data_IF_565445302049
#
_entry.id   IF_565445302049
#
_cell.length_a   1.000
_cell.length_b   1.000
_cell.length_c   1.000
_cell.angle_alpha   90.00
_cell.angle_beta   90.00
_cell.angle_gamma   90.00
#
_symmetry.space_group_name_H-M   'P 1'
#
loop_
_entity.id
_entity.type
_entity.pdbx_description
1 polymer ?
#
# COMPACT_ATOMS: atom_id res chain seq x y z
N UNK A 1 -8.30 -4.27 -10.56
CA UNK A 1 -8.99 -4.31 -9.68
C UNK A 1 -9.42 -5.57 -9.32
N UNK A 2 -8.86 -5.75 -8.07
CA UNK A 2 -9.06 -7.94 -7.30
C UNK A 2 -10.64 -7.21 -6.33
N UNK A 3 -11.38 -8.67 -6.57
CA UNK A 3 -12.37 -8.61 -5.47
C UNK A 3 -12.09 -10.04 -5.00
N UNK A 4 -11.77 -10.10 -3.61
CA UNK A 4 -12.23 -11.04 -2.71
C UNK A 4 -12.93 -10.64 -1.58
N UNK A 5 -14.14 -11.96 -1.66
CA UNK A 5 -15.13 -11.87 -0.98
C UNK A 5 -15.74 -10.61 -0.36
N UNK A 6 -16.54 -9.86 -0.85
CA UNK A 6 -16.66 -8.45 -0.13
C UNK A 6 -16.69 -7.37 -0.25
N UNK A 7 -15.21 -7.41 -0.33
CA UNK A 7 -14.39 -6.18 -0.20
C UNK A 7 -13.89 -6.08 -1.31
N UNK A 8 -14.39 -4.80 -2.00
CA UNK A 8 -13.50 -4.33 -3.49
C UNK A 8 -12.20 -3.42 -3.10
N UNK A 9 -10.98 -3.93 -3.00
CA UNK A 9 -9.86 -3.61 -3.00
C UNK A 9 -9.34 -2.44 -4.49
N UNK A 10 -8.86 -1.44 -4.53
CA UNK A 10 -8.12 -0.87 -5.16
C UNK A 10 -6.47 -0.77 -4.29
N UNK A 11 -5.65 -1.74 -5.53
CA UNK A 11 -4.21 -1.93 -5.49
C UNK A 11 -3.75 -1.33 -6.12
N UNK A 12 -2.84 -0.38 -5.67
CA UNK A 12 -1.54 0.52 -6.42
C UNK A 12 -0.28 -0.32 -6.63
N UNK A 13 0.12 -1.28 -7.78
CA UNK A 13 0.84 -2.11 -7.30
C UNK A 13 2.78 -0.98 -8.25
N UNK A 14 3.31 -0.54 -7.28
CA UNK A 14 4.01 0.73 -7.86
C UNK A 14 5.69 -0.40 -7.62
N UNK A 15 6.33 -0.25 -8.56
CA UNK A 15 7.46 -0.85 -9.09
C UNK A 15 9.06 -0.65 -7.93
N UNK A 16 8.76 0.90 -7.90
CA UNK A 16 9.71 1.38 -7.05
C UNK A 16 11.34 1.43 -7.64
N UNK A 17 10.91 1.63 -8.92
CA UNK A 17 12.13 2.06 -10.03
C UNK A 17 12.74 3.04 -9.70
N UNK A 18 12.44 4.24 -9.20
CA UNK A 18 12.94 5.60 -9.34
C UNK A 18 14.20 5.15 -8.43
N UNK A 19 15.15 6.48 -8.87
CA UNK A 19 16.22 6.94 -8.12
C UNK A 19 16.62 7.18 -6.50
N UNK A 20 15.30 7.32 -6.14
CA UNK A 20 14.94 7.25 -4.41
C UNK A 20 14.11 6.55 -4.41
N UNK A 21 13.48 5.59 -3.18
CA UNK A 21 13.08 4.69 -2.69
C UNK A 21 11.77 5.38 -1.78
N UNK A 22 12.43 6.67 -1.18
CA UNK A 22 11.35 7.40 -0.31
C UNK A 22 10.56 8.32 -0.95
N UNK A 23 10.94 9.05 -2.43
CA UNK A 23 10.38 9.37 -3.68
C UNK A 23 9.59 8.76 -3.86
N UNK A 24 9.10 7.50 -4.14
CA UNK A 24 8.21 6.61 -4.63
C UNK A 24 7.49 6.49 -4.07
N UNK A 25 7.97 6.07 -2.27
CA UNK A 25 6.81 6.41 -1.42
C UNK A 25 5.92 7.27 -0.94
N UNK A 26 6.88 8.91 -1.23
CA UNK A 26 6.20 9.86 -1.33
C UNK A 26 4.78 10.34 -2.04
N UNK A 27 5.05 9.63 -3.35
CA UNK A 27 4.26 9.68 -4.46
C UNK A 27 3.07 8.82 -3.87
N UNK A 28 2.97 7.49 -3.87
CA UNK A 28 2.51 6.35 -3.67
C UNK A 28 1.63 7.36 -1.72
N UNK A 29 1.65 7.37 -0.83
CA UNK A 29 1.44 7.96 0.04
C UNK A 29 0.36 8.91 -0.35
N UNK A 30 0.91 9.75 -1.20
CA UNK A 30 -0.21 11.53 -1.52
C UNK A 30 -1.40 10.39 -2.56
N UNK A 31 -1.43 9.70 -3.41
CA UNK A 31 -2.10 9.11 -4.05
C UNK A 31 -3.06 8.05 -3.19
N UNK A 32 -2.40 7.59 -2.20
CA UNK A 32 -3.37 6.91 -0.97
C UNK A 32 -3.95 7.44 -0.12
N UNK A 33 -3.94 8.73 0.36
CA UNK A 33 -4.34 9.53 1.04
C UNK A 33 -5.69 10.30 -0.08
N UNK A 34 -5.42 10.56 -1.24
CA UNK A 34 -5.97 11.34 -2.33
C UNK A 34 -7.29 10.09 -2.54
N UNK A 35 -6.99 9.11 -2.75
CA UNK A 35 -7.82 7.97 -2.75
C UNK A 35 -8.88 7.73 -2.24
N UNK A 36 -8.40 7.75 -1.18
CA UNK A 36 -9.15 6.96 0.32
C UNK A 36 -10.48 8.48 0.83
N UNK A 37 -10.04 9.89 0.59
CA UNK A 37 -10.69 10.80 0.47
C UNK A 37 -11.79 10.90 -0.27
N UNK A 38 -11.55 10.76 -1.56
CA UNK A 38 -12.61 9.87 -2.91
C UNK A 38 -13.61 9.27 -2.50
N UNK A 39 -12.89 7.78 -2.12
CA UNK A 39 -13.95 6.58 -1.96
C UNK A 39 -14.95 6.84 -0.50
N UNK A 40 -14.20 7.46 0.45
CA UNK A 40 -15.15 8.25 1.76
C UNK A 40 -16.26 9.22 0.90
N UNK A 41 -15.91 10.69 0.40
CA UNK A 41 -16.62 11.09 -0.86
C UNK A 41 -17.77 10.38 -1.07
N UNK A 42 -17.82 9.38 -1.32
CA UNK A 42 -18.38 8.58 -2.80
C UNK A 42 -19.13 7.57 -1.49
N UNK A 43 -19.67 7.93 -0.52
CA UNK A 43 -19.85 6.48 0.74
C UNK A 43 -19.57 5.22 0.70
N UNK A 44 -18.76 4.59 -0.11
CA UNK A 44 -18.32 3.40 -0.22
C UNK A 44 -17.54 2.53 0.48
N UNK A 45 -18.44 1.57 0.52
CA UNK A 45 -17.62 0.13 1.85
C UNK A 45 -16.37 -0.22 1.30
N UNK A 46 -15.67 0.31 0.09
CA UNK A 46 -14.59 -0.09 0.00
C UNK A 46 -13.36 -0.05 0.83
N UNK A 47 -12.50 -0.88 1.55
CA UNK A 47 -11.48 -0.50 1.88
C UNK A 47 -9.86 -0.22 0.89
N UNK A 48 -9.52 0.79 1.36
CA UNK A 48 -8.25 0.92 -0.01
C UNK A 48 -6.98 0.48 1.32
N UNK A 49 -5.81 -0.19 -0.22
CA UNK A 49 -4.84 -1.11 0.62
C UNK A 49 -4.13 -0.71 -0.16
N UNK A 50 -2.73 -0.24 -0.04
CA UNK A 50 -1.69 0.28 -0.42
C UNK A 50 -0.62 -0.98 -0.97
N UNK A 51 -0.48 -1.34 -2.17
CA UNK A 51 0.46 -2.97 -2.13
C UNK A 51 1.67 -2.54 -2.66
N UNK A 52 2.35 -3.38 -1.70
CA UNK A 52 4.29 -3.16 -1.85
C UNK A 52 4.55 -4.49 -1.94
N UNK A 53 5.39 -4.58 -3.27
CA UNK A 53 6.21 -5.74 -3.29
C UNK A 53 7.21 -5.92 -2.00
N UNK A 54 7.86 -7.08 -1.44
CA UNK A 54 8.43 -7.81 -0.16
C UNK A 54 9.41 -7.53 -0.67
N UNK A 55 10.31 -7.55 -1.31
CA UNK A 55 11.59 -6.65 -1.45
C UNK A 55 11.79 -5.42 -0.86
N UNK A 56 10.96 -4.48 -1.48
CA UNK A 56 10.81 -2.99 -1.43
C UNK A 56 9.75 -3.04 0.58
N UNK A 57 8.48 -3.67 1.01
CA UNK A 57 8.59 -3.55 2.16
C UNK A 57 10.01 -3.84 3.10
N UNK A 58 10.17 -5.11 3.28
CA UNK A 58 11.65 -5.43 3.92
C UNK A 58 13.00 -4.42 3.94
N UNK A 59 13.39 -4.03 2.86
CA UNK A 59 14.12 -2.44 2.81
C UNK A 59 13.32 -1.15 3.50
N UNK A 60 12.63 -1.21 2.81
CA UNK A 60 12.06 0.54 3.09
C UNK A 60 11.62 0.57 4.67
N UNK A 61 10.98 -0.42 5.33
CA UNK A 61 10.40 -0.57 6.46
C UNK A 61 11.30 -0.68 7.49
N UNK A 62 12.52 -1.44 7.19
CA UNK A 62 13.87 -1.85 8.31
C UNK A 62 14.09 -0.23 8.92
N UNK A 63 13.54 0.68 8.15
CA UNK A 63 14.15 2.08 8.52
C UNK A 63 13.39 3.05 9.27
N UNK A 64 13.79 3.64 9.99
CA UNK A 64 12.85 4.50 11.15
C UNK A 64 11.81 5.29 10.37
N UNK A 65 11.76 6.03 9.04
CA UNK A 65 10.81 6.09 8.53
C UNK A 65 9.35 5.12 8.03
N UNK A 66 9.76 4.28 7.75
CA UNK A 66 8.59 2.83 7.50
C UNK A 66 8.54 2.27 8.80
N UNK A 67 9.33 2.25 9.76
CA UNK A 67 8.69 2.10 11.05
C UNK A 67 7.83 3.28 11.72
N UNK A 68 7.94 4.23 11.88
CA UNK A 68 7.08 5.38 12.11
C UNK A 68 5.41 5.22 10.83
N UNK A 69 5.94 4.69 9.78
CA UNK A 69 4.38 4.62 8.97
C UNK A 69 3.87 3.72 9.26
N UNK A 70 4.20 2.51 9.52
CA UNK A 70 3.91 1.25 10.34
C UNK A 70 3.36 1.36 12.03
N UNK A 71 3.41 2.12 12.80
CA UNK A 71 2.55 2.97 13.72
C UNK A 71 1.83 3.65 13.52
N UNK A 72 1.34 4.50 12.18
CA UNK A 72 0.31 4.92 11.84
C UNK A 72 -0.92 4.26 11.53
N UNK A 73 -1.41 3.70 12.15
CA UNK A 73 -3.11 2.62 11.92
C UNK A 73 -3.79 3.50 10.93
N UNK A 74 -3.38 4.37 10.17
CA UNK A 74 -4.25 4.97 9.35
C UNK A 74 -3.56 4.12 7.45
N UNK A 75 -2.42 3.63 7.87
CA UNK A 75 -2.01 3.24 6.91
C UNK A 75 -2.39 1.72 6.39
N UNK A 76 -3.51 1.20 5.28
CA UNK A 76 -3.36 -0.38 5.88
C UNK A 76 -2.93 -0.82 4.27
N UNK A 77 -1.61 -1.91 4.20
CA UNK A 77 -1.45 -2.49 3.44
C UNK A 77 -1.11 -3.72 3.16
N UNK A 78 -1.05 -4.11 1.90
CA UNK A 78 -0.88 -5.76 1.20
C UNK A 78 0.82 -6.05 0.96
N UNK A 79 1.45 -6.47 1.40
CA UNK A 79 2.90 -7.15 0.75
C UNK A 79 2.29 -8.45 -0.13
N UNK A 80 3.06 -8.55 -1.16
CA UNK A 80 3.30 -9.30 -2.56
C UNK A 80 4.37 -9.59 -2.37
N UNK A 81 4.34 -11.38 -3.01
CA UNK A 81 5.82 -11.41 -3.58
C UNK A 81 5.78 -11.47 -5.16
N UNK A 82 6.54 -10.67 -5.97
CA UNK A 82 5.82 -10.26 -7.13
C UNK A 82 6.63 -11.81 -8.07
N UNK A 83 8.03 -13.00 -7.17
CA UNK A 83 7.71 -13.84 -8.34
C UNK A 83 6.98 -15.53 -8.09
N UNK A 84 6.55 -15.15 -7.19
CA UNK A 84 5.54 -16.42 -6.72
C UNK A 84 3.77 -15.45 -6.72
N UNK A 85 3.95 -14.50 -7.34
CA UNK A 85 2.59 -13.62 -7.88
C UNK A 85 1.40 -13.46 -6.44
N UNK A 86 2.16 -14.14 -4.97
CA UNK A 86 1.13 -14.51 -4.28
C UNK A 86 0.69 -12.98 -2.89
N UNK A 87 -0.23 -12.66 -2.37
CA UNK A 87 -0.01 -11.60 -1.29
C UNK A 87 0.52 -12.48 0.09
N UNK A 88 1.71 -12.14 0.52
CA UNK A 88 2.13 -12.71 1.38
C UNK A 88 1.66 -12.07 3.03
N UNK A 89 1.42 -11.05 2.96
CA UNK A 89 1.34 -10.29 4.67
C UNK A 89 -0.24 -9.26 4.35
N UNK A 90 -0.75 -8.77 4.92
CA UNK A 90 -2.16 -7.90 5.07
C UNK A 90 -1.66 -7.26 6.59
N UNK A 91 -1.13 -5.86 6.42
CA UNK A 91 -1.30 -4.70 7.56
C UNK A 91 -2.42 -4.13 7.53
N UNK A 92 -3.45 -4.01 8.95
CA UNK A 92 -4.12 -3.46 8.84
C UNK A 92 -4.40 -1.99 9.86
#
# INVERSE_FOLDING_TARGET
MAEKKDKKIAVEVKSFIGTSEIEDLKNALGQYILYEKVLRSKLSERTLYLAIRKDIFDGLFSQEIGQILLSDDYLKIIIFDPETEMITQWIN
#
